data_IF_192186445520
#
_entry.id   IF_192186445520
#
_cell.length_a   1.000
_cell.length_b   1.000
_cell.length_c   1.000
_cell.angle_alpha   90.00
_cell.angle_beta   90.00
_cell.angle_gamma   90.00
#
_symmetry.space_group_name_H-M   'P 1'
#
loop_
_entity.id
_entity.type
_entity.pdbx_description
1 polymer ?
#
# COMPACT_ATOMS: atom_id res chain seq x y z
N UNK A 1 8.64 -20.40 -29.68
CA UNK A 1 8.05 -20.19 -28.25
C UNK A 1 6.92 -18.79 -28.23
N UNK A 2 6.12 -19.40 -28.22
CA UNK A 2 4.78 -18.72 -28.27
C UNK A 2 4.66 -17.95 -26.67
N UNK A 3 4.77 -16.55 -27.71
CA UNK A 3 4.68 -15.57 -26.13
C UNK A 3 3.16 -15.58 -25.60
N UNK A 4 3.03 -15.75 -24.24
CA UNK A 4 1.43 -16.06 -23.68
C UNK A 4 1.41 -14.36 -23.60
N UNK A 5 0.63 -13.68 -24.68
CA UNK A 5 -0.01 -12.35 -23.88
C UNK A 5 -0.66 -12.86 -23.13
N UNK A 6 -0.32 -11.84 -21.77
CA UNK A 6 -1.16 -12.10 -20.74
C UNK A 6 -2.46 -11.60 -20.89
N UNK A 7 -3.71 -12.11 -20.46
CA UNK A 7 -5.00 -11.57 -20.92
C UNK A 7 -4.91 -10.21 -20.00
N UNK A 8 -6.28 -9.50 -21.41
CA UNK A 8 -6.45 -7.99 -19.80
C UNK A 8 -7.81 -8.28 -19.64
N UNK A 9 -7.38 -7.98 -18.26
CA UNK A 9 -9.21 -7.61 -17.87
C UNK A 9 -9.94 -6.65 -18.06
N UNK A 10 -9.31 -5.61 -18.18
CA UNK A 10 -9.76 -4.13 -18.39
C UNK A 10 -8.92 -3.03 -19.01
N UNK A 11 -9.41 -2.35 -19.43
CA UNK A 11 -8.69 -0.82 -20.01
C UNK A 11 -9.76 0.07 -19.90
N UNK A 12 -9.03 1.31 -19.00
CA UNK A 12 -9.36 2.77 -19.93
C UNK A 12 -8.27 3.85 -20.37
N UNK A 13 -8.96 4.18 -21.07
CA UNK A 13 -7.85 6.01 -21.56
C UNK A 13 -8.20 7.09 -20.12
N UNK A 14 -6.91 7.39 -20.09
CA UNK A 14 -6.43 8.53 -19.71
C UNK A 14 -6.76 9.75 -19.95
N UNK A 15 -6.97 11.27 -19.72
CA UNK A 15 -6.52 12.34 -20.16
C UNK A 15 -5.23 12.71 -19.86
N UNK A 16 -5.07 12.39 -18.55
CA UNK A 16 -3.68 12.76 -17.72
C UNK A 16 -3.19 11.95 -16.72
N UNK A 17 -1.68 11.65 -16.84
CA UNK A 17 -1.43 11.01 -15.55
C UNK A 17 0.00 12.09 -14.63
N UNK A 18 0.00 11.84 -13.43
CA UNK A 18 0.69 12.40 -12.53
C UNK A 18 1.81 11.69 -11.83
N UNK A 19 2.90 12.04 -11.85
CA UNK A 19 4.05 11.14 -10.87
C UNK A 19 4.30 12.27 -9.88
N UNK A 20 4.27 11.48 -8.43
CA UNK A 20 4.70 12.35 -7.39
C UNK A 20 6.45 12.62 -7.46
N UNK A 21 7.13 13.84 -7.14
CA UNK A 21 8.62 13.18 -7.11
C UNK A 21 8.43 14.19 -5.57
N UNK A 22 9.23 13.47 -4.69
CA UNK A 22 8.94 14.15 -3.39
C UNK A 22 10.09 14.95 -3.39
N UNK A 23 11.08 14.75 -4.22
CA UNK A 23 12.45 15.69 -3.79
C UNK A 23 12.49 16.99 -5.26
N UNK A 24 11.67 16.94 -5.63
CA UNK A 24 11.47 18.17 -7.00
C UNK A 24 11.80 19.52 -6.62
N UNK A 25 11.81 19.81 -5.43
CA UNK A 25 12.08 21.38 -5.19
C UNK A 25 13.80 21.02 -4.52
N UNK A 26 13.93 19.96 -4.39
CA UNK A 26 16.01 20.20 -3.92
C UNK A 26 16.49 19.84 -5.19
N UNK A 27 16.24 19.62 -6.37
CA UNK A 27 16.61 19.32 -7.77
C UNK A 27 16.32 20.88 -8.46
N UNK A 28 15.51 21.76 -7.79
CA UNK A 28 15.31 23.00 -8.25
C UNK A 28 14.36 22.69 -9.89
N UNK A 29 13.46 21.68 -9.42
CA UNK A 29 12.51 22.06 -10.28
C UNK A 29 10.75 22.69 -9.42
N UNK A 30 9.93 23.15 -10.27
CA UNK A 30 8.88 23.97 -9.99
C UNK A 30 7.62 23.19 -9.05
N UNK A 31 7.78 22.09 -9.64
CA UNK A 31 6.56 21.33 -9.15
C UNK A 31 6.77 20.47 -8.68
N UNK A 32 6.19 19.31 -7.78
CA UNK A 32 6.82 17.90 -6.76
C UNK A 32 6.01 16.71 -7.66
N UNK A 33 5.42 17.81 -9.29
CA UNK A 33 4.82 16.60 -10.10
C UNK A 33 4.78 16.34 -11.44
N UNK A 34 5.16 15.24 -11.87
CA UNK A 34 5.62 14.91 -13.35
C UNK A 34 4.47 14.67 -14.14
N UNK A 35 3.64 15.56 -14.77
CA UNK A 35 3.16 15.47 -15.64
C UNK A 35 3.10 14.99 -16.84
N UNK A 36 1.91 13.55 -17.73
CA UNK A 36 2.02 13.41 -18.87
C UNK A 36 0.58 13.69 -19.22
N UNK A 37 0.59 13.90 -20.33
CA UNK A 37 -1.18 14.09 -20.85
C UNK A 37 -0.80 12.86 -22.21
N UNK A 38 -2.71 13.05 -22.67
CA UNK A 38 -2.86 12.40 -23.69
C UNK A 38 -2.94 13.28 -24.75
N UNK A 39 -2.05 13.23 -26.03
CA UNK A 39 -2.01 13.82 -27.26
C UNK A 39 -1.87 13.23 -28.54
N UNK A 40 -2.56 13.62 -29.58
CA UNK A 40 -2.34 13.16 -30.82
C UNK A 40 -0.73 12.63 -31.15
N UNK A 41 0.22 13.91 -30.44
CA UNK A 41 1.69 13.70 -30.87
C UNK A 41 2.41 13.28 -29.76
N UNK A 42 2.26 13.22 -28.75
CA UNK A 42 2.65 11.86 -27.30
C UNK A 42 1.77 10.49 -27.13
N UNK A 43 1.01 10.75 -27.84
CA UNK A 43 0.19 9.41 -27.91
C UNK A 43 -0.48 9.39 -26.52
N UNK A 44 -2.13 8.24 -26.88
CA UNK A 44 -2.76 8.12 -25.75
C UNK A 44 -2.49 7.52 -24.08
N UNK A 45 -2.54 7.81 -23.47
CA UNK A 45 -2.50 7.28 -21.98
C UNK A 45 -3.60 6.23 -21.84
N UNK A 46 -2.93 4.89 -21.11
CA UNK A 46 -3.65 3.57 -20.94
C UNK A 46 -3.57 2.83 -19.24
N UNK A 47 -4.67 2.96 -18.81
CA UNK A 47 -4.38 2.25 -17.53
C UNK A 47 -4.82 1.06 -17.65
N UNK A 48 -4.48 0.04 -17.41
CA UNK A 48 -4.72 -1.48 -17.77
C UNK A 48 -4.39 -2.47 -16.62
N UNK A 49 -5.54 -2.95 -16.08
CA UNK A 49 -5.39 -4.45 -15.36
C UNK A 49 -5.28 -5.74 -15.77
N UNK A 50 -4.21 -6.66 -15.84
CA UNK A 50 -4.10 -8.18 -16.42
C UNK A 50 -5.18 -8.84 -15.63
N UNK A 51 -5.08 -9.95 -15.86
CA UNK A 51 -6.12 -10.66 -15.66
C UNK A 51 -5.06 -11.01 -13.73
N UNK A 52 -3.83 -11.10 -14.39
CA UNK A 52 -2.98 -11.69 -13.30
C UNK A 52 -2.62 -10.59 -12.18
N UNK A 53 -3.51 -9.56 -11.96
CA UNK A 53 -3.39 -8.36 -11.54
C UNK A 53 -2.41 -7.59 -10.99
N UNK A 54 -2.24 -7.81 -12.15
CA UNK A 54 -1.24 -6.18 -13.10
C UNK A 54 -1.59 -5.22 -13.13
N UNK A 55 -1.39 -3.73 -12.18
CA UNK A 55 -2.14 -2.35 -12.39
C UNK A 55 -0.41 -1.88 -13.42
N UNK A 56 -0.86 -1.38 -14.92
CA UNK A 56 0.13 -1.01 -15.96
C UNK A 56 -0.33 0.68 -16.07
N UNK A 57 0.64 1.35 -16.22
CA UNK A 57 0.02 2.39 -17.11
C UNK A 57 1.22 2.83 -17.87
N UNK A 58 0.88 3.07 -19.26
CA UNK A 58 1.34 3.14 -20.53
C UNK A 58 1.13 5.01 -21.19
N UNK A 59 2.15 4.98 -21.97
CA UNK A 59 1.56 5.71 -23.38
C UNK A 59 2.16 5.55 -24.33
N UNK A 60 1.25 5.58 -25.33
CA UNK A 60 1.71 4.78 -26.73
C UNK A 60 2.09 3.23 -26.41
N UNK A 61 2.81 3.14 -27.06
CA UNK A 61 3.43 1.88 -26.51
C UNK A 61 4.91 2.08 -25.98
N UNK A 62 5.02 2.77 -24.82
CA UNK A 62 6.01 3.15 -23.57
C UNK A 62 4.96 2.66 -22.49
N UNK A 63 5.71 1.39 -22.00
CA UNK A 63 5.25 1.10 -20.38
C UNK A 63 5.68 2.78 -19.36
N UNK A 64 4.99 3.30 -18.58
CA UNK A 64 5.34 4.34 -17.89
C UNK A 64 5.65 3.62 -16.48
N UNK A 65 4.62 2.87 -15.67
CA UNK A 65 4.30 2.32 -14.37
C UNK A 65 4.11 0.87 -14.66
N UNK A 66 4.55 -0.38 -14.06
CA UNK A 66 3.73 -1.42 -13.66
C UNK A 66 3.72 -1.78 -12.25
N UNK A 67 2.72 -2.13 -11.58
CA UNK A 67 2.56 -3.15 -10.22
C UNK A 67 1.58 -4.44 -10.21
N UNK A 68 2.18 -4.95 -9.35
CA UNK A 68 1.62 -5.91 -8.63
C UNK A 68 0.33 -5.87 -7.99
N UNK A 69 -0.87 -6.00 -7.93
CA UNK A 69 -1.94 -5.92 -7.03
C UNK A 69 -2.35 -6.83 -5.86
N UNK A 70 -1.21 -8.17 -6.24
CA UNK A 70 -0.89 -8.84 -4.96
C UNK A 70 -0.65 -8.79 -3.10
N UNK A 71 -1.70 -8.47 -2.83
CA UNK A 71 -1.59 -8.08 -1.09
C UNK A 71 -1.46 -6.44 -1.23
N UNK A 72 -2.26 -5.87 -2.39
CA UNK A 72 -2.51 -4.21 -2.42
C UNK A 72 -2.55 -3.74 -1.03
N UNK A 73 -3.40 -4.54 -0.70
CA UNK A 73 -4.34 -3.62 0.63
C UNK A 73 -2.69 -3.61 2.17
N UNK A 74 -1.80 -3.93 2.03
CA UNK A 74 -1.05 -3.66 2.97
C UNK A 74 -0.22 -2.56 2.38
N UNK A 75 -0.53 -2.45 1.45
CA UNK A 75 0.48 -1.26 1.01
C UNK A 75 -0.50 -0.14 0.22
N UNK A 76 -1.26 -0.16 -0.87
CA UNK A 76 -1.75 0.46 -1.83
C UNK A 76 -3.46 1.18 -0.87
N UNK A 77 -3.36 2.58 -1.39
CA UNK A 77 -4.56 3.37 -0.83
C UNK A 77 -4.90 3.89 -2.25
N UNK A 78 -6.19 3.74 -2.38
CA UNK A 78 -6.72 4.26 -3.66
C UNK A 78 -7.60 5.48 -3.15
N UNK A 79 -7.46 6.73 -3.38
CA UNK A 79 -8.40 7.96 -3.14
C UNK A 79 -9.12 8.32 -4.39
N UNK A 80 -10.64 8.28 -4.71
CA UNK A 80 -11.23 8.75 -5.62
C UNK A 80 -11.71 10.41 -5.57
N UNK A 81 -11.29 11.05 -6.33
CA UNK A 81 -12.23 12.56 -6.45
C UNK A 81 -12.33 12.52 -7.63
N UNK A 82 -13.87 12.60 -7.86
CA UNK A 82 -14.68 12.69 -9.06
C UNK A 82 -14.55 11.78 -10.47
N UNK A 83 -13.85 12.34 -11.18
CA UNK A 83 -13.00 11.04 -12.25
C UNK A 83 -11.75 10.94 -12.52
N UNK A 84 -10.98 11.31 -10.89
CA UNK A 84 -9.47 11.34 -10.40
C UNK A 84 -8.95 10.36 -9.59
N UNK A 85 -8.51 9.42 -10.24
CA UNK A 85 -7.86 8.16 -8.85
C UNK A 85 -6.53 9.14 -8.31
N UNK A 86 -6.49 8.92 -6.91
CA UNK A 86 -5.21 9.11 -6.83
C UNK A 86 -4.58 7.78 -5.87
N UNK A 87 -2.98 7.08 -6.66
CA UNK A 87 -2.72 5.66 -5.82
C UNK A 87 -1.57 6.09 -4.67
N UNK A 88 -1.69 5.64 -3.88
CA UNK A 88 -0.58 6.20 -2.71
C UNK A 88 0.01 4.91 -2.54
N UNK A 89 1.44 4.51 -2.68
CA UNK A 89 1.78 3.25 -2.73
C UNK A 89 3.13 3.45 -1.77
N UNK A 90 2.93 2.62 -0.69
CA UNK A 90 3.96 2.45 0.18
C UNK A 90 4.57 1.59 0.16
N UNK A 91 6.34 1.43 -0.34
CA UNK A 91 6.70 0.31 -0.93
C UNK A 91 7.57 0.14 0.13
N UNK A 92 7.38 -1.02 0.65
CA UNK A 92 8.59 -1.69 1.52
C UNK A 92 9.60 -2.03 1.01
N UNK A 93 10.71 -0.98 1.02
CA UNK A 93 12.27 -1.14 0.42
C UNK A 93 12.57 -2.61 1.59
N UNK A 94 12.85 -4.01 0.65
CA UNK A 94 13.28 -4.52 1.60
C UNK A 94 14.76 -3.59 1.89
N UNK A 95 15.03 -3.33 3.27
CA UNK A 95 16.24 -2.89 3.72
C UNK A 95 17.50 -4.18 3.21
N UNK A 96 18.20 -3.69 2.40
CA UNK A 96 19.06 -4.76 2.55
C UNK A 96 20.04 -4.27 3.61
N UNK A 97 19.81 -5.45 4.43
CA UNK A 97 20.98 -5.31 5.39
C UNK A 97 19.50 -4.28 6.71
N UNK A 98 18.86 -4.82 7.34
CA UNK A 98 18.35 -5.32 9.07
C UNK A 98 18.85 -6.54 9.67
N UNK A 99 20.44 -6.19 9.54
CA UNK A 99 21.34 -8.08 10.08
C UNK A 99 20.30 -8.13 11.24
N UNK A 100 19.41 -9.60 11.47
CA UNK A 100 19.65 -9.73 13.20
C UNK A 100 18.21 -10.39 12.74
N UNK A 101 18.33 -11.89 12.24
CA UNK A 101 16.98 -13.14 12.88
C UNK A 101 16.80 -12.64 14.50
N UNK A 102 15.53 -12.40 14.80
CA UNK A 102 15.26 -12.30 16.01
C UNK A 102 15.44 -14.00 16.19
N UNK A 103 16.10 -14.12 17.10
CA UNK A 103 16.63 -15.62 17.65
C UNK A 103 14.98 -16.62 17.91
N UNK A 104 14.44 -17.47 18.04
CA UNK A 104 13.63 -18.57 17.63
C UNK A 104 13.26 -18.45 18.96
N UNK A 105 13.84 -18.24 19.99
CA UNK A 105 13.60 -18.34 21.42
C UNK A 105 12.52 -17.51 22.16
N UNK A 106 12.25 -16.44 21.59
CA UNK A 106 10.94 -15.53 22.55
C UNK A 106 9.36 -15.66 21.90
N UNK A 107 9.14 -17.27 22.72
CA UNK A 107 8.07 -17.95 22.01
C UNK A 107 6.81 -17.02 23.23
N UNK A 108 7.20 -16.25 23.89
CA UNK A 108 6.23 -15.08 24.38
C UNK A 108 6.87 -13.58 24.71
N UNK A 109 6.08 -12.83 23.90
CA UNK A 109 6.12 -11.00 24.01
C UNK A 109 5.57 -10.51 25.41
N UNK A 110 6.21 -9.56 26.10
CA UNK A 110 5.47 -8.59 27.39
C UNK A 110 4.40 -8.06 26.30
N UNK A 111 3.28 -7.58 27.08
CA UNK A 111 2.56 -6.64 26.58
C UNK A 111 2.70 -4.99 26.67
N UNK A 112 3.49 -5.20 27.44
CA UNK A 112 4.72 -3.77 27.35
C UNK A 112 5.62 -3.66 25.65
N UNK A 113 5.96 -5.01 25.03
CA UNK A 113 6.80 -4.92 24.34
C UNK A 113 5.55 -5.02 23.09
N UNK A 114 4.25 -5.71 22.96
CA UNK A 114 3.42 -5.21 22.07
C UNK A 114 2.64 -4.02 21.89
N UNK A 115 2.37 -3.09 23.40
CA UNK A 115 2.19 -1.82 23.03
C UNK A 115 3.22 -0.90 22.51
N UNK A 116 4.18 -0.71 22.38
CA UNK A 116 5.49 -0.19 22.19
C UNK A 116 5.54 -0.45 20.31
N UNK A 117 5.19 -1.37 19.79
CA UNK A 117 5.34 -1.92 18.39
C UNK A 117 3.80 -0.79 18.06
N UNK A 118 2.86 -1.39 18.68
CA UNK A 118 1.60 -0.86 17.83
C UNK A 118 1.74 0.70 17.65
N UNK A 119 2.47 1.03 18.87
CA UNK A 119 2.72 2.69 18.55
C UNK A 119 3.54 3.50 18.33
N UNK A 120 4.07 2.12 16.90
CA UNK A 120 4.79 2.58 15.95
C UNK A 120 6.94 3.40 16.86
N UNK A 121 6.82 2.32 17.68
CA UNK A 121 8.21 2.18 18.21
C UNK A 121 9.22 1.84 17.32
N UNK A 122 10.00 2.39 17.35
CA UNK A 122 11.24 2.01 16.09
C UNK A 122 12.39 0.52 16.57
N UNK A 123 12.62 -0.44 15.47
CA UNK A 123 13.44 -1.32 16.18
C UNK A 123 12.98 -2.70 16.81
N UNK A 124 11.60 -2.17 16.72
CA UNK A 124 10.96 -3.43 17.40
C UNK A 124 10.32 -4.66 16.30
N UNK A 125 10.20 -5.92 16.60
CA UNK A 125 10.11 -6.89 15.99
C UNK A 125 9.14 -7.72 16.34
N UNK A 126 7.83 -7.88 15.73
CA UNK A 126 6.91 -8.91 16.80
C UNK A 126 7.98 -10.84 16.33
N UNK A 127 7.52 -12.04 16.82
CA UNK A 127 7.65 -13.06 16.58
C UNK A 127 6.62 -13.61 15.06
N UNK A 128 7.36 -14.45 14.47
CA UNK A 128 6.84 -15.06 13.31
C UNK A 128 5.45 -15.35 13.61
N UNK A 129 5.06 -16.32 14.71
CA UNK A 129 4.03 -16.57 15.24
C UNK A 129 2.92 -15.49 15.21
N UNK A 130 3.42 -14.01 15.29
CA UNK A 130 2.47 -12.87 15.26
C UNK A 130 1.85 -11.99 13.69
N UNK A 131 3.27 -12.86 12.74
CA UNK A 131 3.20 -12.65 11.47
C UNK A 131 1.87 -13.28 10.76
N UNK A 132 1.65 -14.62 11.04
CA UNK A 132 0.89 -15.39 10.79
C UNK A 132 -0.54 -15.17 10.95
N UNK A 133 -1.39 -14.30 10.49
CA UNK A 133 -2.83 -13.80 10.36
C UNK A 133 -3.47 -13.85 8.74
N UNK A 134 -4.09 -14.69 8.61
CA UNK A 134 -3.97 -15.25 7.25
C UNK A 134 -5.68 -15.70 7.47
N UNK A 135 -6.17 -14.87 7.08
CA UNK A 135 -7.72 -14.57 6.96
C UNK A 135 -7.95 -15.11 4.90
N UNK A 136 -8.84 -15.77 4.89
CA UNK A 136 -9.20 -15.94 3.32
C UNK A 136 -9.71 -14.28 3.10
N UNK A 137 -9.65 -14.14 1.74
CA UNK A 137 -10.06 -12.89 0.96
C UNK A 137 -11.43 -12.12 1.33
N UNK A 138 -12.31 -13.54 1.61
CA UNK A 138 -13.71 -12.82 1.54
C UNK A 138 -13.69 -12.49 3.19
N UNK A 139 -13.01 -13.00 4.02
CA UNK A 139 -13.31 -12.57 5.58
C UNK A 139 -12.95 -11.70 6.08
N UNK A 140 -11.62 -11.44 5.36
CA UNK A 140 -11.36 -9.68 5.70
C UNK A 140 -12.00 -8.70 5.44
N UNK A 141 -12.54 -9.02 4.17
CA UNK A 141 -13.42 -7.67 3.19
C UNK A 141 -15.06 -7.52 4.71
N UNK A 142 -15.21 -9.12 4.96
CA UNK A 142 -16.50 -8.86 5.96
C UNK A 142 -15.95 -8.53 7.36
N UNK A 143 -15.15 -8.82 8.03
CA UNK A 143 -14.45 -8.51 9.15
C UNK A 143 -14.48 -6.53 8.99
N UNK A 144 -13.64 -6.01 7.80
CA UNK A 144 -13.99 -4.79 8.01
C UNK A 144 -15.04 -3.54 7.83
N UNK A 145 -15.87 -4.78 7.00
CA UNK A 145 -17.42 -4.31 6.72
C UNK A 145 -17.71 -4.00 7.92
N UNK A 146 -17.98 -5.08 8.84
CA UNK A 146 -18.53 -5.52 10.17
C UNK A 146 -18.11 -4.14 11.05
N UNK A 147 -16.31 -3.72 10.98
CA UNK A 147 -15.68 -2.88 11.56
C UNK A 147 -16.61 -1.58 11.76
N UNK A 148 -16.64 -1.50 9.88
CA UNK A 148 -17.32 0.34 9.71
C UNK A 148 -18.72 0.40 9.53
N UNK A 149 -19.32 -0.44 9.68
CA UNK A 149 -20.73 -0.57 10.03
C UNK A 149 -21.00 -0.26 11.72
N UNK A 150 -20.18 -0.46 12.49
CA UNK A 150 -20.49 0.06 14.16
C UNK A 150 -19.77 1.97 14.16
N UNK A 151 -20.55 2.97 14.48
CA UNK A 151 -20.39 3.62 14.72
C UNK A 151 -19.77 4.08 15.85
N UNK A 152 -19.68 3.34 16.71
CA UNK A 152 -19.27 3.23 18.03
C UNK A 152 -17.73 2.80 17.76
N UNK A 153 -17.44 1.82 16.58
CA UNK A 153 -15.94 1.94 15.89
C UNK A 153 -14.45 2.50 16.92
N UNK A 154 -15.33 3.71 15.69
CA UNK A 154 -13.86 4.55 16.40
C UNK A 154 -13.39 5.14 17.68
N UNK A 155 -14.66 5.23 18.68
CA UNK A 155 -14.31 5.47 19.96
C UNK A 155 -14.03 4.05 20.61
N UNK A 156 -14.06 3.21 20.24
CA UNK A 156 -13.55 1.63 21.01
C UNK A 156 -12.03 2.00 20.32
N UNK A 157 -11.66 2.22 19.52
CA UNK A 157 -10.02 2.48 18.63
C UNK A 157 -9.58 3.29 19.61
N UNK A 158 -9.48 4.52 19.50
CA UNK A 158 -9.35 5.72 20.43
C UNK A 158 -9.16 4.79 21.93
N UNK A 159 -10.17 4.34 22.87
CA UNK A 159 -10.14 3.87 23.92
C UNK A 159 -9.10 2.66 23.86
N UNK A 160 -8.53 1.83 22.88
CA UNK A 160 -7.57 0.74 22.61
C UNK A 160 -6.38 1.67 22.60
N UNK A 161 -6.44 2.77 22.02
CA UNK A 161 -4.97 3.76 21.52
C UNK A 161 -4.60 4.04 23.39
N UNK A 162 -5.51 4.84 23.93
CA UNK A 162 -5.74 4.77 25.37
C UNK A 162 -5.19 4.03 26.56
N UNK A 163 -5.77 2.85 26.30
CA UNK A 163 -5.34 1.55 26.82
C UNK A 163 -3.24 1.25 26.66
N UNK A 164 -3.39 1.92 25.35
CA UNK A 164 -2.20 0.94 25.17
C UNK A 164 -1.07 1.98 26.02
N UNK A 165 -1.24 3.60 25.22
CA UNK A 165 -0.21 4.26 25.97
C UNK A 165 -0.41 4.10 27.57
N UNK A 166 -1.44 3.74 28.37
CA UNK A 166 -1.39 3.99 29.64
C UNK A 166 -0.54 2.79 30.14
N UNK A 167 -0.71 1.45 29.34
CA UNK A 167 0.49 0.16 29.43
C UNK A 167 2.11 0.86 29.32
N UNK A 168 2.30 1.94 28.36
CA UNK A 168 3.66 2.64 28.48
C UNK A 168 4.28 3.59 29.47
N UNK A 169 3.79 4.42 30.12
CA UNK A 169 3.42 5.09 31.14
C UNK A 169 3.40 3.90 32.45
N UNK A 170 3.26 2.78 32.85
CA UNK A 170 3.83 1.67 34.11
C UNK A 170 5.31 1.88 33.98
#
# INVERSE_FOLDING_TARGET
>A
MSGETEAVKCVWGLKRYGRFLPQAKERGENSSWKVFESSKTTGMLKLTVLESGHLLVSQAEELLEGFSLSSAESFLKIHQKSDSLLLHITMKTPAEKLQAVPDVSQESLSIKHLAQYFMGERGLSLPLAYHQFTLPPGDVEDLLRLCFLDSGFPAFVEEVENKLKALLQE
#
